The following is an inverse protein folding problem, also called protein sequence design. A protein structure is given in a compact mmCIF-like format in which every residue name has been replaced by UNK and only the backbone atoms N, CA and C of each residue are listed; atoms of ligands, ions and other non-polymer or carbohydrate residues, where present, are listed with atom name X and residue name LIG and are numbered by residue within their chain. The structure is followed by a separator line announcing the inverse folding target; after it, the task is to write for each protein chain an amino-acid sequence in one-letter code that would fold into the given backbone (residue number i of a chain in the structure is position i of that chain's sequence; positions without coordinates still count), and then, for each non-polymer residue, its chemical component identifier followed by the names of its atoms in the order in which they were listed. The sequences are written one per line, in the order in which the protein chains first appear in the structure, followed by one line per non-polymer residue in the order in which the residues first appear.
data_IF_223547548343
#
_entry.id   IF_223547548343
#
_cell.length_a   1.000
_cell.length_b   1.000
_cell.length_c   1.000
_cell.angle_alpha   90.00
_cell.angle_beta   90.00
_cell.angle_gamma   90.00
#
_symmetry.space_group_name_H-M   'P 1'
#
loop_
_entity.id
_entity.type
_entity.pdbx_description
1 polymer ?
#
# COMPACT_ATOMS: atom_id res chain seq x y z
N UNK A 1 20.17 -17.43 -5.54
CA UNK A 1 19.57 -17.89 -4.16
C UNK A 1 17.58 -17.46 -4.73
N UNK A 2 16.89 -18.75 -4.54
CA UNK A 2 15.86 -18.91 -5.59
C UNK A 2 14.45 -18.52 -4.21
N UNK A 3 13.99 -17.21 -4.57
CA UNK A 3 13.18 -16.79 -3.36
C UNK A 3 12.02 -17.94 -3.43
N UNK A 4 11.97 -19.05 -2.81
CA UNK A 4 10.82 -20.01 -2.42
C UNK A 4 9.69 -19.29 -1.85
N UNK A 5 8.38 -18.57 -2.52
CA UNK A 5 7.25 -18.68 -1.89
C UNK A 5 7.19 -18.63 -0.32
N UNK A 6 7.32 -17.21 -0.46
CA UNK A 6 6.23 -16.27 0.99
C UNK A 6 5.17 -16.50 0.49
N UNK A 7 4.28 -16.50 1.38
CA UNK A 7 2.44 -17.31 0.85
C UNK A 7 2.14 -15.45 0.79
N UNK A 8 1.75 -15.47 -0.32
CA UNK A 8 1.62 -14.05 -1.06
C UNK A 8 0.07 -14.15 0.04
N UNK A 9 -0.28 -12.89 0.43
CA UNK A 9 -1.54 -12.59 0.62
C UNK A 9 -2.84 -12.60 -0.57
N UNK A 10 -3.96 -13.24 0.10
CA UNK A 10 -4.25 -14.23 -0.67
C UNK A 10 -5.84 -12.73 -0.89
N UNK A 11 -5.85 -11.73 -0.06
CA UNK A 11 -6.89 -10.71 -0.20
C UNK A 11 -6.52 -10.24 -1.45
N UNK A 12 -5.01 -10.25 -1.79
CA UNK A 12 -4.52 -9.58 -2.94
C UNK A 12 -4.42 -10.01 -4.33
N UNK A 13 -4.77 -11.30 -4.12
CA UNK A 13 -4.75 -11.88 -5.93
C UNK A 13 -4.93 -10.92 -6.98
N UNK A 14 -6.49 -10.43 -7.00
CA UNK A 14 -6.82 -10.03 -7.92
C UNK A 14 -6.01 -8.56 -8.04
N UNK A 15 -4.88 -8.01 -7.60
CA UNK A 15 -4.71 -6.40 -7.76
C UNK A 15 -2.87 -7.25 -8.21
N UNK A 16 -2.75 -8.45 -7.77
CA UNK A 16 -1.56 -9.12 -8.55
C UNK A 16 -1.80 -9.07 -9.71
N UNK A 17 -2.91 -10.51 -10.03
CA UNK A 17 -2.90 -10.85 -11.74
C UNK A 17 -3.01 -9.45 -12.43
N UNK A 18 -3.78 -8.03 -12.01
CA UNK A 18 -3.77 -6.69 -12.49
C UNK A 18 -2.45 -6.38 -12.78
N UNK A 19 -1.57 -6.38 -12.04
CA UNK A 19 -0.12 -5.79 -11.97
C UNK A 19 0.62 -6.57 -12.65
N UNK A 20 0.57 -7.98 -12.61
CA UNK A 20 1.29 -8.82 -13.71
C UNK A 20 0.96 -8.66 -14.85
N UNK A 21 -0.66 -8.12 -15.85
CA UNK A 21 -0.99 -7.87 -16.72
C UNK A 21 0.02 -6.72 -17.22
N UNK A 22 -0.12 -5.29 -16.19
CA UNK A 22 0.67 -4.20 -17.05
C UNK A 22 1.98 -4.38 -17.38
N UNK A 23 2.53 -5.53 -15.91
CA UNK A 23 4.33 -5.48 -16.69
C UNK A 23 4.26 -6.10 -17.44
N UNK A 24 3.54 -7.29 -17.59
CA UNK A 24 4.12 -7.80 -19.19
C UNK A 24 3.44 -7.06 -20.31
N UNK A 25 2.87 -6.34 -20.29
CA UNK A 25 2.87 -4.90 -21.26
C UNK A 25 4.24 -3.96 -21.43
N UNK A 26 4.29 -3.38 -20.25
CA UNK A 26 5.62 -3.08 -20.16
C UNK A 26 6.65 -3.65 -20.28
N UNK A 27 7.15 -5.28 -20.77
CA UNK A 27 8.12 -5.75 -20.45
C UNK A 27 7.78 -6.39 -22.10
N UNK A 28 6.94 -6.47 -23.22
CA UNK A 28 6.55 -6.10 -24.19
C UNK A 28 6.86 -5.37 -24.76
N UNK A 29 7.28 -3.66 -24.13
CA UNK A 29 7.62 -2.61 -24.85
C UNK A 29 6.05 -2.18 -25.48
N UNK A 30 4.59 -2.53 -25.04
CA UNK A 30 3.88 -1.94 -24.92
C UNK A 30 3.27 -1.15 -24.52
N UNK A 31 4.14 -0.48 -23.61
CA UNK A 31 3.89 0.30 -22.26
C UNK A 31 4.94 1.05 -22.72
N UNK A 32 5.77 2.23 -22.54
CA UNK A 32 6.30 2.99 -22.79
C UNK A 32 6.59 4.18 -21.41
N UNK A 33 5.48 4.28 -21.32
CA UNK A 33 5.42 5.66 -20.04
C UNK A 33 4.49 5.36 -18.94
N UNK A 34 4.50 6.21 -17.83
CA UNK A 34 4.27 5.96 -16.35
C UNK A 34 2.34 6.38 -17.13
N UNK A 35 2.39 7.30 -17.53
CA UNK A 35 0.43 7.19 -18.39
C UNK A 35 -0.20 6.13 -18.60
N UNK A 36 0.40 5.45 -19.28
CA UNK A 36 -0.09 4.46 -20.10
C UNK A 36 -0.10 3.17 -19.11
N UNK A 37 0.73 3.36 -17.78
CA UNK A 37 0.71 1.98 -17.38
C UNK A 37 -0.22 2.36 -16.35
N UNK A 38 -0.24 3.62 -15.74
CA UNK A 38 -1.28 3.93 -15.04
C UNK A 38 -2.91 3.88 -15.65
N UNK A 39 -3.36 4.45 -16.77
CA UNK A 39 -4.06 3.84 -17.74
C UNK A 39 -4.76 2.26 -18.09
N UNK A 40 -3.72 1.62 -18.01
CA UNK A 40 -3.53 0.01 -18.11
C UNK A 40 -3.73 -0.68 -16.49
N UNK A 41 -3.63 -0.14 -15.44
CA UNK A 41 -3.72 -0.73 -14.02
C UNK A 41 -4.94 -0.25 -14.33
N UNK A 42 -5.89 1.10 -14.67
CA UNK A 42 -6.99 1.21 -13.84
C UNK A 42 -7.80 0.69 -14.72
N UNK A 43 -7.67 0.30 -16.18
CA UNK A 43 -8.70 -0.82 -16.98
C UNK A 43 -8.57 -2.08 -16.22
N UNK A 44 -7.16 -2.62 -16.17
CA UNK A 44 -7.05 -4.25 -15.32
C UNK A 44 -7.61 -4.35 -14.44
N UNK A 45 -7.94 -2.99 -13.66
CA UNK A 45 -8.64 -3.22 -11.80
C UNK A 45 -10.34 -3.32 -11.99
N UNK A 46 -10.37 -2.47 -13.10
CA UNK A 46 -12.24 -2.11 -13.54
C UNK A 46 -12.67 -3.82 -13.97
N UNK A 47 -12.10 -4.38 -14.87
CA UNK A 47 -12.00 -5.56 -15.92
C UNK A 47 -12.33 -6.53 -14.55
N UNK A 48 -12.07 -6.21 -12.67
CA UNK A 48 -11.77 -7.59 -11.81
C UNK A 48 -12.45 -6.88 -10.96
N UNK A 49 -13.52 -5.92 -10.78
CA UNK A 49 -14.46 -5.60 -9.97
C UNK A 49 -13.50 -4.73 -8.49
N UNK A 50 -12.17 -4.95 -8.77
CA UNK A 50 -11.67 -3.96 -7.72
C UNK A 50 -10.92 -2.89 -8.18
N UNK A 51 -11.01 -1.82 -6.42
CA UNK A 51 -10.31 -0.64 -6.74
C UNK A 51 -8.92 -0.72 -6.11
N UNK A 52 -8.13 0.57 -5.95
CA UNK A 52 -6.43 0.92 -5.88
C UNK A 52 -6.61 0.23 -4.04
N UNK A 53 -5.71 0.46 -3.88
CA UNK A 53 -5.85 0.80 -1.98
C UNK A 53 -5.93 2.12 -1.80
N UNK A 54 -6.80 1.85 -1.08
CA UNK A 54 -7.55 3.25 -0.53
C UNK A 54 -7.81 3.61 0.62
N UNK A 55 -8.12 4.70 1.39
CA UNK A 55 -9.07 5.38 2.04
C UNK A 55 -10.15 5.99 1.96
N UNK A 56 -10.63 7.28 2.60
CA UNK A 56 -11.42 8.54 2.07
C UNK A 56 -11.00 9.23 0.32
N UNK A 57 -10.03 9.45 0.57
CA UNK A 57 -8.85 9.84 -0.24
C UNK A 57 -9.49 9.27 -1.54
N UNK A 58 -9.66 10.05 -3.27
CA UNK A 58 -9.81 9.42 -4.16
C UNK A 58 -8.57 10.20 -4.94
N UNK A 59 -8.07 10.81 -4.60
CA UNK A 59 -7.30 11.49 -5.86
C UNK A 59 -5.95 10.83 -6.01
N UNK A 60 -5.62 10.65 -7.27
CA UNK A 60 -4.26 9.99 -7.83
C UNK A 60 -4.56 8.77 -7.43
N UNK A 61 -5.50 7.48 -7.28
CA UNK A 61 -5.52 6.75 -7.01
C UNK A 61 -4.53 5.35 -7.32
N UNK A 62 -4.65 5.52 -8.70
CA UNK A 62 -3.96 4.62 -9.49
C UNK A 62 -2.60 4.84 -9.70
N UNK A 63 -2.23 6.34 -9.85
CA UNK A 63 -0.62 6.47 -9.85
C UNK A 63 -0.25 6.48 -8.78
N UNK A 64 -0.91 6.37 -7.47
CA UNK A 64 -0.32 5.62 -5.87
C UNK A 64 -0.24 3.79 -5.97
N UNK A 65 -0.83 3.72 -7.08
CA UNK A 65 -0.93 1.85 -7.17
C UNK A 65 0.11 1.47 -7.70
N UNK A 66 0.91 2.42 -8.54
CA UNK A 66 2.36 2.04 -9.04
C UNK A 66 3.19 1.30 -8.23
N UNK A 67 3.31 1.70 -6.89
CA UNK A 67 3.85 1.30 -6.06
C UNK A 67 3.87 -0.26 -6.01
N UNK A 68 2.50 -0.52 -6.03
CA UNK A 68 2.16 -2.17 -6.15
C UNK A 68 2.78 -2.92 -7.36
N UNK A 69 2.53 -2.07 -8.09
CA UNK A 69 3.08 -3.06 -9.49
C UNK A 69 5.00 -2.75 -9.12
N UNK A 70 5.20 -1.76 -8.82
CA UNK A 70 6.61 -1.57 -8.71
C UNK A 70 7.38 -2.83 -8.29
N UNK A 71 6.60 -3.11 -6.95
CA UNK A 71 6.93 -4.49 -5.92
C UNK A 71 6.95 -5.71 -6.15
N UNK A 72 5.82 -6.12 -6.89
CA UNK A 72 5.62 -7.12 -7.80
C UNK A 72 6.55 -7.67 -8.81
N UNK A 73 7.29 -6.02 -9.59
CA UNK A 73 7.90 -6.64 -10.24
C UNK A 73 9.40 -7.17 -10.00
N UNK A 74 9.54 -5.89 -8.99
CA UNK A 74 10.68 -6.28 -8.20
C UNK A 74 11.13 -7.12 -7.78
N UNK A 75 10.16 -7.10 -6.48
CA UNK A 75 10.54 -8.28 -5.26
C UNK A 75 9.82 -9.67 -5.53
N UNK A 76 8.69 -9.50 -6.25
CA UNK A 76 7.92 -10.35 -6.71
C UNK A 76 8.06 -11.82 -7.62
N UNK A 77 8.82 -10.82 -9.05
CA UNK A 77 8.91 -11.41 -10.33
C UNK A 77 10.46 -11.71 -10.76
N UNK A 78 11.38 -11.01 -9.30
CA UNK A 78 13.14 -10.45 -9.65
C UNK A 78 13.38 -9.95 -10.72
N UNK A 79 12.43 -8.93 -11.49
CA UNK A 79 12.82 -7.93 -12.08
C UNK A 79 13.95 -7.18 -11.65
N UNK A 80 15.06 -6.85 -12.87
CA UNK A 80 16.29 -6.00 -12.41
C UNK A 80 15.62 -4.78 -13.44
N UNK A 81 15.71 -3.38 -12.65
CA UNK A 81 15.36 -2.70 -13.02
C UNK A 81 16.31 -1.56 -13.92
N UNK A 82 17.84 -1.62 -13.30
CA UNK A 82 18.96 -1.25 -13.72
C UNK A 82 19.29 -1.65 -15.58
N UNK A 83 19.03 -2.54 -15.51
CA UNK A 83 19.07 -3.49 -16.57
C UNK A 83 17.83 -3.35 -17.86
N UNK A 84 16.92 -2.54 -17.19
CA UNK A 84 15.53 -2.29 -18.25
C UNK A 84 14.83 -0.47 -18.28
N UNK A 85 15.55 0.21 -19.21
CA UNK A 85 15.48 1.53 -19.76
C UNK A 85 14.12 1.74 -18.90
N UNK A 86 12.88 1.07 -19.67
CA UNK A 86 11.69 1.14 -19.63
C UNK A 86 11.32 1.24 -18.56
N UNK A 87 11.18 0.01 -17.99
CA UNK A 87 11.35 -0.25 -16.45
C UNK A 87 11.65 1.15 -15.12
N UNK A 88 12.90 1.41 -15.23
CA UNK A 88 13.34 2.66 -14.12
C UNK A 88 12.66 3.57 -15.02
N UNK A 89 12.53 3.87 -16.59
CA UNK A 89 11.83 5.08 -16.36
C UNK A 89 10.29 5.11 -15.81
N UNK A 90 9.64 3.87 -16.11
CA UNK A 90 7.72 3.92 -15.42
C UNK A 90 8.05 4.05 -14.21
N UNK A 91 9.08 3.64 -13.08
CA UNK A 91 8.98 3.34 -11.90
C UNK A 91 9.92 3.85 -11.02
N UNK A 92 10.76 5.11 -11.55
CA UNK A 92 11.55 6.16 -11.49
C UNK A 92 11.64 6.53 -10.07
N UNK A 93 9.89 6.89 -9.83
CA UNK A 93 9.67 7.67 -9.04
C UNK A 93 9.33 6.71 -7.40
N UNK A 94 9.43 5.41 -7.49
CA UNK A 94 8.98 4.16 -6.87
C UNK A 94 10.48 3.48 -6.39
N UNK A 95 11.44 3.76 -7.50
CA UNK A 95 13.13 3.72 -6.95
C UNK A 95 13.51 4.73 -6.08
N UNK A 96 13.11 5.91 -6.55
CA UNK A 96 13.54 6.85 -5.09
C UNK A 96 12.84 6.51 -3.68
N UNK A 97 11.80 6.41 -4.13
CA UNK A 97 10.73 5.98 -2.44
C UNK A 97 11.69 5.26 -1.95
N UNK A 98 11.92 4.31 -2.81
CA UNK A 98 12.95 2.57 -2.11
C UNK A 98 14.23 2.83 -1.23
N UNK A 99 14.58 3.75 -1.94
CA UNK A 99 15.59 3.92 -1.80
C UNK A 99 16.13 4.97 -0.36
N UNK A 100 14.93 6.15 -0.25
CA UNK A 100 14.85 6.78 0.83
C UNK A 100 14.46 6.08 2.40
N UNK A 101 13.34 4.77 1.80
CA UNK A 101 13.26 3.96 2.86
C UNK A 101 14.02 3.32 3.32
N UNK A 102 14.99 2.66 2.96
CA UNK A 102 16.37 1.82 3.27
C UNK A 102 17.10 2.72 3.93
N UNK A 103 17.52 4.25 3.65
CA UNK A 103 18.17 4.99 4.36
C UNK A 103 18.13 5.52 5.94
N UNK A 104 16.76 6.07 5.39
CA UNK A 104 16.01 6.34 6.86
C UNK A 104 16.08 5.02 7.76
N UNK A 105 15.41 3.62 7.51
CA UNK A 105 15.63 2.76 8.50
C UNK A 105 16.95 2.40 8.78
N UNK A 106 17.82 2.86 8.23
CA UNK A 106 19.46 2.51 8.37
C UNK A 106 20.00 3.78 9.19
N UNK A 107 18.88 4.63 9.69
CA UNK A 107 19.10 6.09 10.47
C UNK A 107 19.85 7.11 9.97
N UNK A 108 19.94 7.35 8.85
CA UNK A 108 19.32 8.58 8.42
C UNK A 108 18.42 9.43 8.43
N UNK A 109 18.70 10.78 8.69
CA UNK A 109 17.75 12.11 9.11
C UNK A 109 16.83 12.24 7.71
N UNK A 110 15.27 11.67 7.92
CA UNK A 110 14.05 11.91 6.64
C UNK A 110 14.27 13.39 5.82
N UNK A 111 14.34 14.55 6.72
CA UNK A 111 14.52 15.28 5.45
C UNK A 111 15.99 15.48 5.12
N UNK A 112 16.93 15.12 5.39
CA UNK A 112 18.05 15.34 4.27
C UNK A 112 17.71 14.56 3.20
N UNK A 113 17.45 13.10 3.16
CA UNK A 113 17.23 12.04 2.79
C UNK A 113 16.06 12.47 1.38
N UNK A 114 15.51 13.08 1.91
CA UNK A 114 14.50 12.93 0.91
C UNK A 114 14.65 14.20 0.25
N UNK A 115 15.44 15.36 0.81
CA UNK A 115 15.83 16.24 0.08
C UNK A 115 17.01 15.91 -1.38
N UNK A 116 17.22 15.36 -0.49
CA UNK A 116 19.00 14.83 -1.56
C UNK A 116 18.23 14.19 -3.08
N UNK A 117 17.66 13.00 -2.74
CA UNK A 117 16.98 12.23 -3.43
C UNK A 117 15.86 12.89 -4.55
N UNK A 118 15.20 13.69 -3.63
CA UNK A 118 14.02 14.23 -4.54
C UNK A 118 13.84 15.50 -5.24
N UNK A 119 15.02 16.14 -4.02
CA UNK A 119 15.23 17.98 -4.94
C UNK A 119 14.29 18.54 -3.92
N UNK A 120 13.33 18.35 -3.35
CA UNK A 120 12.44 18.95 -2.65
C UNK A 120 11.59 17.99 -1.66
N UNK A 121 11.27 18.24 -0.25
CA UNK A 121 10.33 17.83 0.72
C UNK A 121 9.04 18.50 0.71
N UNK A 122 7.87 17.86 0.38
CA UNK A 122 6.52 17.89 0.72
C UNK A 122 5.87 16.88 1.14
N UNK A 123 4.60 17.07 1.37
CA UNK A 123 3.79 16.13 2.11
C UNK A 123 3.13 14.90 1.41
N UNK A 124 2.80 15.47 0.08
CA UNK A 124 2.66 14.31 -0.58
C UNK A 124 3.47 13.29 -0.90
N UNK A 125 5.10 13.82 -1.48
CA UNK A 125 6.29 12.38 -1.44
C UNK A 125 6.14 11.75 0.13
N UNK A 126 6.18 12.39 1.20
CA UNK A 126 6.13 11.69 2.34
C UNK A 126 4.80 10.82 2.52
N UNK A 127 3.91 11.08 2.16
CA UNK A 127 2.54 9.97 2.41
C UNK A 127 3.01 8.92 1.03
N UNK A 128 3.53 9.41 0.22
CA UNK A 128 3.94 8.21 -1.29
C UNK A 128 5.16 7.20 -0.57
N UNK A 129 6.16 7.64 0.12
CA UNK A 129 6.79 7.03 0.87
C UNK A 129 6.52 5.67 1.62
N UNK A 130 5.93 6.51 2.44
CA UNK A 130 4.62 5.48 3.24
C UNK A 130 4.08 4.62 3.28
N UNK A 131 3.41 4.87 1.59
CA UNK A 131 2.65 4.31 1.15
C UNK A 131 3.08 3.32 0.12
N UNK A 132 4.44 3.04 -0.18
CA UNK A 132 5.40 2.40 -0.46
C UNK A 132 5.95 0.86 0.10
N UNK A 133 6.19 1.54 1.22
CA UNK A 133 6.36 0.96 2.55
C UNK A 133 5.12 -0.02 3.25
N UNK A 134 3.99 0.42 2.91
CA UNK A 134 2.62 -0.50 2.82
C UNK A 134 2.40 -1.19 2.55
N UNK A 135 2.73 -0.99 1.07
CA UNK A 135 2.21 -1.82 0.04
C UNK A 135 3.49 -2.97 0.14
N UNK A 136 4.28 -2.91 0.77
CA UNK A 136 5.70 -4.13 0.55
C UNK A 136 5.04 -4.83 1.61
N UNK A 137 4.79 -3.97 3.20
CA UNK A 137 4.24 -4.99 4.10
C UNK A 137 3.08 -5.84 3.80
N UNK A 138 1.99 -5.55 3.27
CA UNK A 138 0.61 -6.11 2.99
C UNK A 138 1.11 -7.09 1.60
N UNK A 139 1.93 -7.21 0.93
CA UNK A 139 2.26 -7.92 0.07
C UNK A 139 3.25 -9.20 0.99
N UNK A 140 3.91 -8.68 2.19
CA UNK A 140 4.80 -9.48 2.64
C UNK A 140 6.17 -9.61 2.39
N UNK A 141 6.81 -8.56 1.50
CA UNK A 141 7.84 -7.85 1.02
C UNK A 141 8.67 -7.77 2.42
N UNK A 142 8.10 -6.84 3.11
CA UNK A 142 8.41 -6.55 4.76
C UNK A 142 7.92 -6.90 6.04
N UNK A 143 8.79 -6.24 7.08
CA UNK A 143 7.95 -6.82 7.93
C UNK A 143 7.13 -5.26 8.58
N UNK A 144 6.35 -5.63 9.26
CA UNK A 144 5.08 -4.45 10.08
C UNK A 144 6.08 -3.80 11.26
N UNK A 145 6.94 -4.29 11.56
CA UNK A 145 8.09 -2.95 12.18
C UNK A 145 8.95 -2.16 11.46
N UNK A 146 9.28 -2.74 10.59
CA UNK A 146 9.42 -1.79 9.55
C UNK A 146 9.09 -0.42 8.91
N UNK A 147 7.48 -0.55 8.73
CA UNK A 147 6.68 0.47 8.67
C UNK A 147 6.55 1.15 9.97
N UNK A 148 6.81 0.50 10.73
CA UNK A 148 5.91 1.69 12.28
C UNK A 148 7.28 2.31 12.29
N UNK A 149 8.40 1.51 12.32
CA UNK A 149 9.87 2.02 12.51
C UNK A 149 9.72 3.49 11.57
N UNK A 150 9.38 3.42 10.02
CA UNK A 150 9.58 4.78 9.12
C UNK A 150 8.77 5.24 9.38
N UNK A 151 7.19 5.19 9.57
CA UNK A 151 6.33 6.00 10.56
C UNK A 151 6.38 6.83 11.80
N UNK A 152 7.00 6.26 12.51
CA UNK A 152 7.46 7.30 13.54
C UNK A 152 9.11 7.64 13.28
N UNK A 153 9.68 7.74 12.84
CA UNK A 153 10.91 8.71 12.03
C UNK A 153 10.50 9.83 11.20
N UNK A 154 9.28 9.61 10.58
CA UNK A 154 8.90 11.18 9.79
C UNK A 154 7.54 11.46 10.08
N UNK A 155 7.16 10.61 11.42
CA UNK A 155 6.05 11.50 11.91
C UNK A 155 6.88 12.70 12.84
N UNK A 156 7.80 12.29 13.68
CA UNK A 156 8.92 12.97 14.49
C UNK A 156 9.33 14.04 13.80
N UNK A 157 9.95 13.60 12.19
CA UNK A 157 10.74 15.10 11.33
C UNK A 157 9.81 15.70 11.22
N UNK A 158 8.48 15.62 10.33
CA UNK A 158 7.18 16.18 10.08
C UNK A 158 6.09 16.75 11.03
N UNK A 159 6.18 16.81 12.44
CA UNK A 159 5.31 17.29 12.84
C UNK A 159 4.17 18.34 12.63
N UNK A 160 4.10 19.18 11.72
CA UNK A 160 3.13 19.58 10.88
C UNK A 160 1.85 19.18 10.05
N UNK A 161 2.50 17.97 9.72
CA UNK A 161 1.79 16.81 9.59
C UNK A 161 0.87 15.64 10.71
N UNK A 162 0.96 15.78 11.46
CA UNK A 162 0.67 15.40 12.85
C UNK A 162 -0.97 14.49 12.19
N UNK A 163 -1.66 15.24 11.79
CA UNK A 163 -3.42 15.21 11.09
C UNK A 163 -3.24 13.45 10.35
N UNK A 164 -2.19 13.71 9.23
CA UNK A 164 -1.82 13.05 8.18
C UNK A 164 -1.30 11.65 8.49
N UNK A 165 -0.48 11.58 9.84
CA UNK A 165 0.20 10.19 9.74
C UNK A 165 -1.01 9.90 11.16
N UNK A 166 -1.79 10.58 11.84
CA UNK A 166 -2.78 9.95 12.30
C UNK A 166 -3.36 9.05 11.46
N UNK A 167 -4.05 9.98 10.53
CA UNK A 167 -5.15 9.33 9.93
C UNK A 167 -4.30 8.22 8.49
N UNK A 168 -3.35 7.92 8.03
CA UNK A 168 -2.18 6.64 7.70
C UNK A 168 -2.46 5.97 8.84
N UNK A 169 -2.15 5.67 9.81
CA UNK A 169 -2.44 4.77 10.99
C UNK A 169 -3.84 4.26 10.80
N UNK A 170 -4.65 5.13 11.18
CA UNK A 170 -6.46 4.47 11.15
C UNK A 170 -6.59 4.01 9.79
N UNK A 171 -6.33 4.30 8.95
CA UNK A 171 -6.25 3.57 7.50
C UNK A 171 -5.35 2.56 7.65
N UNK A 172 -4.07 2.36 7.84
CA UNK A 172 -3.26 0.70 7.81
C UNK A 172 -4.25 -0.65 8.62
N UNK A 173 -5.17 0.31 10.12
CA UNK A 173 -5.59 -0.19 10.97
C UNK A 173 -6.80 -0.76 10.10
N UNK A 174 -7.43 -0.25 9.42
CA UNK A 174 -8.86 -0.13 8.91
C UNK A 174 -8.15 -1.54 7.41
N UNK A 175 -7.25 -0.96 6.72
CA UNK A 175 -7.34 -1.91 5.64
C UNK A 175 -6.57 -3.36 5.91
N UNK A 176 -5.97 -3.70 7.24
CA UNK A 176 -5.50 -4.57 7.93
C UNK A 176 -6.76 -5.59 8.43
N UNK A 177 -8.12 -4.69 8.64
CA UNK A 177 -9.32 -6.03 9.21
C UNK A 177 -10.00 -5.62 8.17
N UNK A 178 -9.91 -5.30 6.96
CA UNK A 178 -10.41 -5.48 5.59
C UNK A 178 -10.13 -6.40 4.87
N UNK A 179 -8.77 -6.75 4.66
CA UNK A 179 -7.91 -7.72 4.36
C UNK A 179 -8.66 -9.03 5.20
N UNK A 180 -8.40 -9.10 6.93
CA UNK A 180 -9.29 -10.40 7.21
C UNK A 180 -10.37 -10.80 6.86
N UNK A 181 -10.98 -10.05 6.10
CA UNK A 181 -12.66 -9.98 6.31
C UNK A 181 -12.37 -10.37 4.76
N UNK A 182 -12.20 -9.78 3.82
CA UNK A 182 -12.07 -10.64 2.46
C UNK A 182 -11.99 -11.77 2.51
N UNK A 183 -10.59 -12.18 3.22
CA UNK A 183 -10.14 -14.31 3.13
C UNK A 183 -10.80 -14.98 4.34
N UNK A 184 -12.25 -14.35 4.87
CA UNK A 184 -13.18 -14.74 5.65
C UNK A 184 -12.33 -15.64 6.85
N UNK A 185 -11.44 -14.47 7.36
CA UNK A 185 -10.82 -15.39 8.77
C UNK A 185 -11.45 -14.18 9.82
N UNK A 186 -12.30 -13.19 9.81
CA UNK A 186 -13.23 -12.15 10.56
C UNK A 186 -14.55 -12.57 10.36
N UNK A 187 -15.15 -13.15 10.73
CA UNK A 187 -16.74 -13.39 10.33
C UNK A 187 -17.79 -13.03 11.28
N UNK A 188 -16.97 -12.19 11.96
CA UNK A 188 -18.14 -12.16 13.08
C UNK A 188 -17.90 -10.69 14.07
N UNK A 189 -18.94 -9.44 14.12
CA UNK A 189 -18.67 -8.64 14.82
C UNK A 189 -17.47 -8.11 16.06
N UNK A 190 -17.54 -9.05 16.81
CA UNK A 190 -16.70 -9.49 18.04
C UNK A 190 -15.40 -9.59 18.04
N UNK A 191 -15.26 -10.53 16.33
CA UNK A 191 -13.70 -10.76 15.96
C UNK A 191 -13.23 -9.49 15.36
N UNK A 192 -14.18 -8.89 14.88
CA UNK A 192 -13.57 -7.46 14.32
C UNK A 192 -12.78 -6.16 14.90
N UNK A 193 -13.83 -6.11 15.87
CA UNK A 193 -13.70 -5.83 17.44
C UNK A 193 -12.23 -6.24 18.44
N UNK A 194 -12.29 -7.00 18.24
CA UNK A 194 -10.90 -7.99 18.48
C UNK A 194 -9.71 -7.22 17.83
N UNK A 195 -9.70 -7.65 17.15
CA UNK A 195 -8.66 -7.54 15.63
C UNK A 195 -8.22 -6.18 15.82
N UNK A 196 -9.54 -5.27 15.63
CA UNK A 196 -9.43 -3.54 15.43
C UNK A 196 -8.39 -3.16 16.78
N UNK A 197 -8.92 -3.66 18.06
CA UNK A 197 -8.07 -3.31 18.87
C UNK A 197 -6.71 -3.75 19.34
N UNK A 198 -6.52 -4.97 19.20
CA UNK A 198 -5.16 -5.50 18.63
C UNK A 198 -3.93 -5.24 17.96
N UNK A 199 -4.32 -4.30 16.54
CA UNK A 199 -3.72 -3.42 15.80
C UNK A 199 -3.87 -2.00 16.44
N UNK A 200 -4.40 -1.83 16.67
CA UNK A 200 -4.59 -0.27 17.60
C UNK A 200 -3.16 0.03 18.47
N UNK A 201 -3.43 -1.29 19.46
CA UNK A 201 -2.63 -1.18 20.28
C UNK A 201 -1.34 -1.51 19.90
N UNK A 202 -1.01 -2.48 19.04
CA UNK A 202 0.44 -2.62 18.50
C UNK A 202 0.99 -1.79 17.57
N UNK A 203 0.27 -0.57 16.89
CA UNK A 203 0.78 0.25 15.67
C UNK A 203 0.71 1.83 16.55
N UNK A 204 0.88 1.76 18.02
CA UNK A 204 0.07 3.01 19.15
C UNK A 204 -0.26 4.39 18.34
N UNK A 205 -1.62 3.49 18.07
CA UNK A 205 -2.77 4.34 17.56
C UNK A 205 -3.41 4.84 18.85
N UNK A 206 -2.98 6.00 19.95
CA UNK A 206 -3.49 5.85 21.29
C UNK A 206 -4.41 7.10 21.04
N UNK A 207 -4.96 7.52 19.36
CA UNK A 207 -6.11 8.23 19.55
C UNK A 207 -7.08 8.06 18.28
N UNK A 208 -7.86 6.95 18.59
CA UNK A 208 -9.19 6.30 17.86
C UNK A 208 -8.83 5.65 16.99
N UNK A 209 -9.58 4.45 17.38
CA UNK A 209 -10.05 2.61 16.48
C UNK A 209 -10.06 4.00 14.93
N UNK A 210 -10.30 3.43 13.62
CA UNK A 210 -10.81 3.74 12.64
C UNK A 210 -12.15 3.42 12.99
N UNK A 211 -12.97 3.86 12.06
CA UNK A 211 -14.82 3.71 12.10
C UNK A 211 -14.66 2.97 11.17
N UNK A 212 -15.89 2.60 11.22
CA UNK A 212 -16.70 1.19 10.84
C UNK A 212 -16.93 1.44 8.89
N UNK A 213 -17.21 2.73 8.76
CA UNK A 213 -17.46 3.11 7.77
C UNK A 213 -16.13 2.93 6.53
N UNK A 214 -15.09 3.17 7.49
CA UNK A 214 -13.85 3.78 6.76
C UNK A 214 -13.37 1.69 6.19
N UNK A 215 -13.88 0.93 6.97
CA UNK A 215 -13.42 -0.43 7.01
C UNK A 215 -14.49 -0.89 5.94
N UNK A 216 -15.68 -0.78 5.73
CA UNK A 216 -16.78 -0.77 4.98
C UNK A 216 -16.61 -0.49 3.32
N UNK A 217 -16.01 0.68 3.71
CA UNK A 217 -15.15 1.77 2.06
C UNK A 217 -14.39 0.38 1.40
N UNK A 218 -13.03 0.11 2.08
CA UNK A 218 -12.13 -1.04 1.90
C UNK A 218 -12.53 -2.20 1.33
N UNK A 219 -13.08 -2.66 2.08
CA UNK A 219 -13.59 -4.17 2.06
C UNK A 219 -14.34 -4.30 0.42
N UNK A 220 -15.06 -3.36 0.21
CA UNK A 220 -16.03 -3.16 -0.60
C UNK A 220 -14.98 -2.67 -1.58
N UNK A 221 -14.33 -1.35 -2.05
CA UNK A 221 -13.79 -0.70 -3.37
C UNK A 221 -12.74 -1.68 -3.22
N UNK A 222 -11.60 -2.22 -2.19
CA UNK A 222 -10.19 -2.52 -2.49
C UNK A 222 -10.06 -4.51 -3.01
N UNK A 223 -11.34 -4.51 -1.60
CA UNK A 223 -11.24 -5.80 -2.05
C UNK A 223 -12.69 -6.96 -2.80
N UNK A 224 -13.53 -6.18 -2.75
CA UNK A 224 -14.96 -6.19 -3.42
C UNK A 224 -15.59 -7.43 -2.71
N UNK A 225 -15.58 -7.19 -1.43
CA UNK A 225 -16.13 -8.21 -0.13
C UNK A 225 -17.92 -7.87 -0.08
N UNK A 226 -18.46 -8.78 -0.75
CA UNK A 226 -19.70 -8.68 -0.81
C UNK A 226 -20.67 -7.80 0.52
N UNK A 227 -21.58 -7.14 0.30
CA UNK A 227 -22.68 -6.50 1.25
C UNK A 227 -23.03 -7.73 2.02
N UNK A 228 -23.57 -8.92 1.99
CA UNK A 228 -24.16 -9.70 2.94
C UNK A 228 -23.07 -10.17 3.65
N UNK A 229 -21.44 -10.27 3.70
CA UNK A 229 -20.80 -10.79 4.82
C UNK A 229 -20.27 -9.67 5.36
N UNK A 230 -19.98 -7.89 4.68
CA UNK A 230 -20.34 -6.82 5.72
C UNK A 230 -21.07 -6.84 6.64
N UNK A 231 -22.69 -6.85 6.15
CA UNK A 231 -23.54 -6.57 6.97
C UNK A 231 -23.13 -7.74 8.34
N UNK A 232 -22.83 -8.75 7.97
CA UNK A 232 -22.42 -9.15 9.75
C UNK A 232 -21.25 -9.23 10.21
N UNK A 233 -20.41 -7.96 9.97
CA UNK A 233 -19.19 -8.20 10.49
C UNK A 233 -19.27 -6.70 10.82
N UNK A 234 -19.99 -6.06 10.27
CA UNK A 234 -20.12 -4.75 11.01
C UNK A 234 -21.37 -4.02 11.33
N UNK A 235 -21.61 -2.82 11.72
CA UNK A 235 -22.65 -2.51 12.23
C UNK A 235 -23.17 -1.48 11.11
N UNK A 236 -24.54 -2.02 10.81
CA UNK A 236 -25.05 -2.17 10.05
C UNK A 236 -24.60 0.01 9.67
N UNK A 237 -24.34 0.24 8.51
CA UNK A 237 -24.11 1.71 8.61
C UNK A 237 -26.00 2.02 7.40
#
# INVERSE_FOLDING_TARGET
MVYLGMPMNRAYRRHIDACNEVLSLILAGSISNRSEAVEKLAEAYRKRDIGPIRGWSAKNLYDKEMAMVYLIGKHGLGLDFDDNLTLSQVFSAELKYEEICRRILEGAKPIDVIQEVMGSVDKNIIFRILRLMLTAVVLGFKDEGELLKLHKALSEEFKEYGRGFRSFMKFYVALRVAEKIAVKEVRSRSEKEALKLALCLRSDVERGAPPDELISLISKEVFGVPKSVMNKVLRSV
#
